data_IF_255263296000
#
_entry.id   IF_255263296000
#
_cell.length_a   1.000
_cell.length_b   1.000
_cell.length_c   1.000
_cell.angle_alpha   90.00
_cell.angle_beta   90.00
_cell.angle_gamma   90.00
#
_symmetry.space_group_name_H-M   'P 1'
#
loop_
_entity.id
_entity.type
_entity.pdbx_description
1 polymer ?
#
# COMPACT_ATOMS: atom_id res chain seq x y z
N UNK A 1 -7.58 -14.93 -49.08
CA UNK A 1 -8.40 -13.91 -47.97
C UNK A 1 -7.31 -15.05 -47.12
N UNK A 2 -5.79 -14.29 -47.17
CA UNK A 2 -4.57 -14.65 -46.37
C UNK A 2 -3.86 -13.67 -46.20
N UNK A 3 -4.11 -12.28 -45.84
CA UNK A 3 -3.41 -11.11 -45.79
C UNK A 3 -3.49 -10.53 -44.80
N UNK A 4 -4.71 -10.58 -43.15
CA UNK A 4 -5.14 -9.52 -42.82
C UNK A 4 -4.67 -10.10 -41.38
N UNK A 5 -3.59 -11.59 -41.03
CA UNK A 5 -3.54 -11.90 -39.55
C UNK A 5 -1.81 -11.89 -39.41
N UNK A 6 -0.85 -11.48 -40.20
CA UNK A 6 0.17 -11.34 -40.21
C UNK A 6 0.66 -9.95 -39.70
N UNK A 7 0.09 -9.29 -39.80
CA UNK A 7 0.15 -7.51 -39.41
C UNK A 7 -0.01 -6.90 -37.99
N UNK A 8 -0.51 -7.75 -36.85
CA UNK A 8 -0.41 -7.93 -35.91
C UNK A 8 0.67 -8.17 -34.84
N UNK A 9 1.59 -9.28 -35.13
CA UNK A 9 2.82 -9.73 -35.24
C UNK A 9 4.19 -8.97 -35.40
N UNK A 10 3.83 -8.77 -36.83
CA UNK A 10 5.32 -7.25 -37.08
C UNK A 10 5.32 -6.14 -36.23
N UNK A 11 4.58 -6.17 -35.50
CA UNK A 11 4.20 -4.61 -35.33
C UNK A 11 5.04 -4.95 -33.49
N UNK A 12 5.29 -5.72 -33.14
CA UNK A 12 5.26 -6.18 -31.95
C UNK A 12 7.25 -6.27 -31.89
N UNK A 13 7.73 -6.63 -33.19
CA UNK A 13 8.99 -6.89 -33.70
C UNK A 13 9.69 -5.45 -34.27
N UNK A 14 9.05 -4.04 -34.34
CA UNK A 14 9.01 -2.81 -34.38
C UNK A 14 10.32 -2.30 -33.67
N UNK A 15 11.62 -1.88 -33.83
CA UNK A 15 12.95 -1.79 -33.10
C UNK A 15 12.14 -0.50 -31.99
N UNK A 16 11.06 0.37 -32.27
CA UNK A 16 10.85 1.01 -31.38
C UNK A 16 10.00 0.00 -30.30
N UNK A 17 9.11 -0.85 -30.68
CA UNK A 17 8.55 -1.41 -29.08
C UNK A 17 9.40 -2.06 -28.43
N UNK A 18 10.56 -2.99 -29.32
CA UNK A 18 11.52 -3.45 -28.61
C UNK A 18 12.52 -2.62 -27.92
N UNK A 19 12.57 -1.75 -28.45
CA UNK A 19 12.95 -0.47 -26.52
C UNK A 19 12.27 0.18 -25.91
N UNK A 20 11.10 -0.26 -25.78
CA UNK A 20 9.82 0.38 -25.03
C UNK A 20 10.08 -1.07 -23.99
N UNK A 21 9.88 -2.27 -24.54
CA UNK A 21 10.19 -3.31 -23.77
C UNK A 21 11.62 -3.15 -22.70
N UNK A 22 12.38 -2.68 -23.30
CA UNK A 22 13.80 -3.28 -22.85
C UNK A 22 13.82 -1.64 -21.91
N UNK A 23 13.55 -0.72 -22.44
CA UNK A 23 13.78 0.63 -21.09
C UNK A 23 12.40 0.23 -19.93
N UNK A 24 10.94 -0.42 -20.19
CA UNK A 24 10.57 -1.11 -19.21
C UNK A 24 11.05 -2.53 -18.13
N UNK A 25 11.85 -3.64 -19.25
CA UNK A 25 12.43 -4.28 -17.99
C UNK A 25 13.65 -3.93 -17.80
N UNK A 26 14.34 -2.63 -18.01
CA UNK A 26 15.60 -1.44 -16.81
C UNK A 26 14.85 -1.16 -16.19
N UNK A 27 13.44 -0.70 -15.95
CA UNK A 27 13.03 -0.06 -15.10
C UNK A 27 12.42 -0.74 -14.44
N UNK A 28 12.35 -1.89 -14.35
CA UNK A 28 11.77 -3.33 -13.25
C UNK A 28 13.51 -3.62 -12.68
N UNK A 29 14.23 -3.82 -13.31
CA UNK A 29 15.46 -4.22 -12.90
C UNK A 29 15.93 -3.05 -11.72
N UNK A 30 16.10 -2.15 -11.71
CA UNK A 30 16.49 -0.79 -11.15
C UNK A 30 15.62 -0.63 -9.64
N UNK A 31 14.57 -1.37 -9.93
CA UNK A 31 13.45 -0.67 -8.83
C UNK A 31 14.05 -2.24 -7.63
N UNK A 32 13.73 -3.29 -8.62
CA UNK A 32 14.02 -4.48 -7.69
C UNK A 32 15.86 -4.46 -7.15
N UNK A 33 16.64 -3.44 -7.77
CA UNK A 33 17.99 -3.52 -7.25
C UNK A 33 17.72 -2.46 -6.42
N UNK A 34 17.05 -1.40 -6.05
CA UNK A 34 16.53 -0.29 -5.34
C UNK A 34 15.86 -0.58 -3.84
N UNK A 35 14.99 -2.07 -4.01
CA UNK A 35 14.26 -2.71 -2.99
C UNK A 35 15.53 -3.78 -2.17
N UNK A 36 16.47 -4.11 -2.89
CA UNK A 36 17.87 -4.59 -2.47
C UNK A 36 18.40 -3.65 -1.47
N UNK A 37 18.51 -2.73 -2.02
CA UNK A 37 19.79 -1.53 -1.43
C UNK A 37 19.11 -0.91 -0.18
N UNK A 38 18.03 -0.84 -0.23
CA UNK A 38 16.81 0.33 0.92
C UNK A 38 16.41 -0.17 1.52
N UNK A 39 16.30 -1.72 1.63
CA UNK A 39 15.60 -2.81 2.14
C UNK A 39 14.14 -3.13 2.28
N UNK A 40 13.48 -3.93 2.38
CA UNK A 40 11.73 -3.90 2.45
C UNK A 40 11.07 -3.53 3.35
N UNK A 41 11.69 -2.61 4.22
CA UNK A 41 10.57 -1.14 5.14
C UNK A 41 10.97 -0.18 4.80
N UNK A 42 11.75 0.40 4.17
CA UNK A 42 12.16 1.48 3.32
C UNK A 42 11.06 2.68 2.54
N UNK A 43 10.44 3.30 3.13
CA UNK A 43 9.21 4.15 2.74
C UNK A 43 9.85 6.01 2.41
N UNK A 44 10.22 5.67 0.90
CA UNK A 44 10.82 6.93 -0.31
C UNK A 44 8.84 7.79 -0.05
N UNK A 45 9.14 8.69 0.31
CA UNK A 45 8.52 9.75 0.15
C UNK A 45 9.01 10.74 -0.35
N UNK A 46 8.86 10.83 -1.76
CA UNK A 46 9.51 11.98 -2.84
C UNK A 46 9.05 13.43 -2.86
N UNK A 47 7.73 13.73 -1.75
CA UNK A 47 6.82 14.96 -1.54
C UNK A 47 7.41 15.31 -0.63
N UNK A 48 8.04 14.59 0.43
CA UNK A 48 8.22 15.08 1.63
C UNK A 48 9.47 14.52 2.03
N UNK A 49 10.98 14.40 1.69
CA UNK A 49 11.89 13.60 1.58
C UNK A 49 12.37 13.80 3.36
N UNK A 50 12.55 14.76 3.40
CA UNK A 50 12.73 15.09 5.26
C UNK A 50 12.08 14.97 6.50
N UNK A 51 10.88 14.64 6.02
CA UNK A 51 9.89 14.37 7.10
C UNK A 51 9.41 15.89 7.25
N UNK A 52 9.47 17.36 6.83
CA UNK A 52 9.51 18.51 7.21
C UNK A 52 8.03 18.77 7.46
N UNK A 53 7.03 18.02 6.52
CA UNK A 53 5.63 18.76 6.34
C UNK A 53 5.19 17.74 7.76
N UNK A 54 5.54 16.35 7.86
CA UNK A 54 4.75 15.93 8.71
C UNK A 54 5.51 16.69 10.65
N UNK A 55 6.80 16.95 10.15
CA UNK A 55 7.07 17.64 11.75
C UNK A 55 6.39 18.97 11.66
N UNK A 56 6.08 20.10 11.12
CA UNK A 56 5.18 20.83 10.79
C UNK A 56 4.04 20.89 10.86
N UNK A 57 3.53 20.01 10.61
CA UNK A 57 1.74 19.42 10.78
C UNK A 57 1.85 18.96 12.34
N UNK A 58 2.44 18.40 12.87
CA UNK A 58 2.39 18.06 14.57
C UNK A 58 2.52 19.25 15.41
N UNK A 59 3.41 19.71 14.78
CA UNK A 59 3.90 21.23 15.56
C UNK A 59 2.50 22.02 15.70
N UNK A 60 2.01 22.33 14.09
CA UNK A 60 0.84 22.73 14.46
C UNK A 60 -0.58 22.62 15.07
N UNK A 61 -0.29 21.34 15.13
CA UNK A 61 -1.51 20.94 16.30
C UNK A 61 -1.35 20.48 17.43
N UNK A 62 -0.06 20.25 18.17
CA UNK A 62 0.59 21.00 19.53
C UNK A 62 -0.31 22.40 19.91
N UNK A 63 0.35 23.66 18.79
CA UNK A 63 -0.42 24.95 19.38
C UNK A 63 -1.69 25.38 19.31
N UNK A 64 -2.40 24.60 18.43
CA UNK A 64 -3.98 24.75 18.61
C UNK A 64 -4.27 23.67 19.45
N UNK A 65 -3.86 22.56 19.72
CA UNK A 65 -4.52 21.90 21.61
C UNK A 65 -4.26 22.89 22.20
N UNK A 66 -2.94 23.51 22.44
CA UNK A 66 -2.81 24.66 23.66
C UNK A 66 -3.24 26.15 23.85
N UNK A 67 -3.99 26.33 22.23
CA UNK A 67 -5.18 27.63 23.12
C UNK A 67 -6.31 26.77 23.13
N UNK A 68 -6.94 25.96 23.76
CA UNK A 68 -8.07 25.40 24.02
C UNK A 68 -8.19 24.93 25.59
N UNK A 69 -7.29 25.26 26.16
CA UNK A 69 -7.03 24.96 27.54
C UNK A 69 -8.57 26.07 28.47
N UNK A 70 -9.85 26.17 28.36
CA UNK A 70 -10.63 26.36 29.18
C UNK A 70 -11.84 25.55 29.11
N UNK A 71 -12.61 24.82 30.21
CA UNK A 71 -13.41 24.16 30.19
C UNK A 71 -14.65 25.19 29.84
N UNK A 72 -15.61 24.37 29.40
CA UNK A 72 -16.91 25.29 29.42
C UNK A 72 -17.91 24.35 28.89
N UNK A 73 -18.65 24.05 29.25
CA UNK A 73 -19.63 22.56 29.18
C UNK A 73 -21.15 22.95 28.11
N UNK A 74 -21.43 21.67 27.99
CA UNK A 74 -22.86 21.32 27.44
C UNK A 74 -22.69 21.50 25.83
N UNK A 75 -24.01 20.49 25.58
CA UNK A 75 -23.54 19.98 24.31
C UNK A 75 -25.19 20.29 23.42
N UNK A 76 -24.46 19.97 21.95
CA UNK A 76 -26.02 20.10 21.20
C UNK A 76 -25.68 21.51 20.15
N UNK A 77 -25.15 21.65 19.23
CA UNK A 77 -25.33 22.40 18.18
C UNK A 77 -24.39 22.35 16.36
N UNK A 78 -24.29 22.05 16.02
CA UNK A 78 -23.34 22.07 14.67
C UNK A 78 -22.96 23.44 14.99
N UNK A 79 -21.12 23.55 14.88
CA UNK A 79 -20.61 24.97 14.88
C UNK A 79 -20.30 25.35 13.80
N UNK A 80 -21.12 26.38 13.35
CA UNK A 80 -20.56 27.46 12.18
C UNK A 80 -19.06 27.59 11.97
N UNK A 81 -18.11 27.14 11.11
CA UNK A 81 -16.94 27.30 11.33
C UNK A 81 -15.93 28.62 11.83
N UNK A 82 -15.80 28.05 13.37
CA UNK A 82 -14.65 29.11 13.79
C UNK A 82 -12.94 28.96 13.32
N UNK A 83 -12.82 30.09 12.65
CA UNK A 83 -11.46 29.92 11.95
C UNK A 83 -10.14 29.14 13.03
N UNK A 84 -10.40 28.96 13.77
CA UNK A 84 -9.43 27.85 14.87
C UNK A 84 -10.02 26.62 15.27
N UNK A 85 -11.07 26.08 14.28
CA UNK A 85 -11.53 24.68 14.13
C UNK A 85 -10.28 23.53 13.01
N UNK A 86 -10.08 22.96 13.79
CA UNK A 86 -9.50 21.29 13.33
C UNK A 86 -10.24 20.70 13.12
N UNK A 87 -10.07 20.18 11.40
CA UNK A 87 -10.76 19.37 10.43
C UNK A 87 -10.19 18.07 10.52
N UNK A 88 -10.76 16.71 11.32
CA UNK A 88 -9.74 15.58 10.34
C UNK A 88 -10.87 14.68 9.70
N UNK A 89 -10.59 14.64 8.08
CA UNK A 89 -11.59 13.79 7.73
C UNK A 89 -10.84 12.13 7.50
N UNK A 90 -11.57 11.23 7.81
CA UNK A 90 -10.85 9.90 7.55
C UNK A 90 -11.60 8.74 6.43
N UNK A 91 -11.50 8.99 5.11
CA UNK A 91 -12.34 8.14 4.66
C UNK A 91 -11.43 6.58 4.37
N UNK A 92 -12.37 5.76 5.43
CA UNK A 92 -11.60 4.16 5.80
C UNK A 92 -12.46 3.17 5.30
N UNK A 93 -12.28 1.86 4.93
CA UNK A 93 -13.12 1.10 4.85
C UNK A 93 -12.19 -0.53 5.66
N UNK A 94 -12.44 -0.09 7.22
CA UNK A 94 -11.59 -1.30 8.12
C UNK A 94 -12.15 -2.88 7.73
N UNK A 95 -13.81 -2.73 7.77
CA UNK A 95 -13.85 -4.33 7.82
C UNK A 95 -13.54 -5.30 6.55
N UNK A 96 -13.41 -4.56 5.21
CA UNK A 96 -13.15 -5.19 4.47
C UNK A 96 -11.57 -5.58 3.85
N UNK A 97 -10.60 -4.80 4.37
CA UNK A 97 -9.03 -4.75 4.60
C UNK A 97 -8.88 -6.38 5.78
N UNK A 98 -9.55 -6.21 6.84
CA UNK A 98 -9.82 -7.15 7.99
C UNK A 98 -10.09 -8.28 7.76
N UNK A 99 -11.42 -8.64 6.67
CA UNK A 99 -11.56 -9.91 6.41
C UNK A 99 -10.75 -9.70 5.08
N UNK A 100 -10.36 -9.37 4.12
CA UNK A 100 -8.78 -10.29 3.01
C UNK A 100 -7.84 -10.64 3.64
N UNK A 101 -7.11 -9.94 5.06
CA UNK A 101 -6.39 -10.79 6.17
C UNK A 101 -6.61 -11.87 6.68
N UNK A 102 -7.96 -11.81 6.92
CA UNK A 102 -8.56 -12.96 7.69
C UNK A 102 -8.84 -14.14 6.70
N UNK A 103 -9.25 -13.81 5.37
CA UNK A 103 -9.33 -15.18 4.45
C UNK A 103 -8.14 -15.61 3.72
N UNK A 104 -7.24 -14.70 4.18
CA UNK A 104 -5.90 -15.37 3.64
C UNK A 104 -5.08 -15.79 4.75
N UNK A 105 -5.06 -15.39 5.80
CA UNK A 105 -4.32 -16.15 7.14
C UNK A 105 -5.44 -17.42 7.34
N UNK A 106 -6.61 -17.81 7.08
CA UNK A 106 -7.68 -18.74 6.63
C UNK A 106 -7.22 -19.52 5.96
N UNK A 107 -6.40 -19.68 4.74
CA UNK A 107 -6.51 -19.99 3.57
C UNK A 107 -4.96 -20.98 3.95
N UNK A 108 -4.09 -20.21 4.92
CA UNK A 108 -2.61 -20.48 4.90
C UNK A 108 -2.83 -21.67 6.31
N UNK A 109 -3.87 -21.27 7.00
CA UNK A 109 -4.36 -22.39 8.34
C UNK A 109 -4.98 -23.69 7.62
N UNK A 110 -5.75 -23.67 6.91
CA UNK A 110 -6.20 -24.85 5.79
C UNK A 110 -5.01 -25.52 5.67
N UNK A 111 -4.11 -24.68 4.85
CA UNK A 111 -3.11 -25.37 3.76
C UNK A 111 -1.99 -26.24 4.84
N UNK A 112 -1.66 -25.36 5.67
CA UNK A 112 -0.93 -26.13 6.70
C UNK A 112 -1.01 -27.32 7.77
N UNK A 113 -2.79 -27.11 8.20
CA UNK A 113 -3.54 -27.90 8.19
C UNK A 113 -3.50 -29.54 7.56
N UNK A 114 -3.68 -29.35 6.51
CA UNK A 114 -3.61 -30.29 4.87
C UNK A 114 -1.99 -31.07 5.17
N UNK A 115 -1.18 -30.12 5.19
CA UNK A 115 0.11 -30.73 4.93
C UNK A 115 0.74 -31.35 6.10
N UNK A 116 0.41 -31.40 7.35
CA UNK A 116 0.64 -31.85 8.78
C UNK A 116 0.19 -32.79 8.55
N UNK A 117 -1.01 -33.43 8.30
CA UNK A 117 -2.14 -34.34 8.18
C UNK A 117 -1.03 -35.35 7.01
N UNK A 118 -1.03 -34.84 5.86
CA UNK A 118 -0.04 -35.24 4.95
C UNK A 118 1.01 -36.18 5.62
N UNK A 119 2.18 -35.37 6.30
CA UNK A 119 3.45 -35.28 7.06
C UNK A 119 3.41 -36.16 7.66
N UNK A 120 2.46 -36.34 8.84
CA UNK A 120 2.31 -36.87 10.17
C UNK A 120 1.63 -38.64 9.71
N UNK A 121 1.09 -38.76 8.41
CA UNK A 121 0.85 -40.09 8.32
C UNK A 121 1.79 -40.99 7.85
N UNK A 122 2.68 -40.86 7.57
CA UNK A 122 3.91 -41.95 7.67
C UNK A 122 4.09 -42.91 8.91
N UNK A 123 3.42 -43.58 9.41
CA UNK A 123 4.10 -44.69 10.73
C UNK A 123 5.12 -44.92 10.18
N UNK A 124 5.60 -44.85 11.58
CA UNK A 124 7.11 -45.80 11.60
C UNK A 124 6.43 -47.02 10.76
N UNK A 125 7.08 -47.57 9.82
CA UNK A 125 7.04 -48.75 9.27
C UNK A 125 8.55 -49.41 10.07
N UNK A 126 7.97 -50.13 10.69
CA UNK A 126 8.62 -51.38 11.81
C UNK A 126 8.30 -52.50 11.48
#
# INVERSE_FOLDING_TARGET
QSMVKESAAEEELTPMALARQVEGLKQRVVSSHLEKLLGPAAAVDFADPDGALAKRLLQQLEVAKCSKAAPGKSPGKAPAPSADAVTFELYWRPEQEQFAQTAKMAELEKRLAQLEATVRCEPDSQ
#
